data_IF_861135026975
#
_entry.id   IF_861135026975
#
_cell.length_a   1.000
_cell.length_b   1.000
_cell.length_c   1.000
_cell.angle_alpha   90.00
_cell.angle_beta   90.00
_cell.angle_gamma   90.00
#
_symmetry.space_group_name_H-M   'P 1'
#
loop_
_entity.id
_entity.type
_entity.pdbx_description
1 polymer ?
#
# COMPACT_ATOMS: atom_id res chain seq x y z
N UNK A 1 5.03 -6.12 21.92
CA UNK A 1 5.59 -5.10 21.16
C UNK A 1 6.50 -5.56 20.53
N UNK A 2 6.55 -5.60 18.72
CA UNK A 2 7.94 -5.64 18.34
C UNK A 2 8.80 -4.07 17.72
N UNK A 3 9.83 -4.28 18.69
CA UNK A 3 10.72 -3.23 18.24
C UNK A 3 11.72 -3.59 17.04
N UNK A 4 12.28 -2.52 16.19
CA UNK A 4 13.09 -2.96 15.34
C UNK A 4 14.22 -1.77 15.57
N UNK A 5 14.46 -1.21 16.32
CA UNK A 5 14.87 -0.33 17.29
C UNK A 5 16.33 -1.06 17.47
N UNK A 6 16.10 -2.39 18.46
CA UNK A 6 16.56 -3.47 19.13
C UNK A 6 17.50 -4.51 18.23
N UNK A 7 16.45 -4.46 17.05
CA UNK A 7 16.96 -5.74 16.54
C UNK A 7 18.76 -5.59 15.38
N UNK A 8 19.35 -4.40 16.14
CA UNK A 8 20.48 -4.08 15.48
C UNK A 8 21.96 -5.06 15.26
N UNK A 9 21.91 -5.85 16.79
CA UNK A 9 23.29 -6.35 17.10
C UNK A 9 23.52 -7.40 16.40
N UNK A 10 22.48 -8.61 15.75
CA UNK A 10 22.64 -9.82 15.31
C UNK A 10 22.29 -9.65 13.79
N UNK A 11 22.14 -8.80 12.72
CA UNK A 11 21.82 -8.53 11.55
C UNK A 11 23.09 -9.14 10.96
N UNK A 12 23.71 -9.71 10.70
CA UNK A 12 24.78 -10.91 9.90
C UNK A 12 23.92 -11.40 8.73
N UNK A 13 24.66 -10.40 7.26
CA UNK A 13 23.45 -10.78 6.81
C UNK A 13 23.42 -12.53 6.15
N UNK A 14 22.08 -12.89 6.05
CA UNK A 14 21.93 -14.59 6.03
C UNK A 14 23.33 -15.17 4.42
N UNK A 15 23.46 -14.11 4.09
CA UNK A 15 24.13 -13.76 2.76
C UNK A 15 25.26 -15.33 2.30
N UNK A 16 25.83 -15.55 3.44
CA UNK A 16 26.89 -16.11 3.13
C UNK A 16 26.98 -17.73 3.32
N UNK A 17 26.02 -18.09 4.16
CA UNK A 17 25.30 -19.54 4.34
C UNK A 17 23.98 -19.78 4.92
N UNK A 18 23.50 -20.15 3.55
CA UNK A 18 22.16 -20.11 3.90
C UNK A 18 21.67 -21.41 4.39
N UNK A 19 22.76 -22.57 4.41
CA UNK A 19 21.92 -23.80 4.77
C UNK A 19 22.02 -23.59 6.77
N UNK A 20 23.04 -22.95 7.38
CA UNK A 20 23.33 -22.82 8.46
C UNK A 20 22.17 -21.47 8.77
N UNK A 21 21.89 -20.57 7.99
CA UNK A 21 20.96 -19.66 7.95
C UNK A 21 19.64 -20.32 8.72
N UNK A 22 19.01 -21.13 7.51
CA UNK A 22 17.95 -22.27 7.62
C UNK A 22 17.51 -23.12 8.63
N UNK A 23 18.69 -23.54 9.04
CA UNK A 23 18.85 -24.98 10.26
C UNK A 23 18.74 -23.84 11.41
N UNK A 24 19.02 -22.54 11.84
CA UNK A 24 18.63 -21.59 13.41
C UNK A 24 17.47 -21.02 12.93
N UNK A 25 16.72 -21.17 11.55
CA UNK A 25 15.28 -20.56 11.91
C UNK A 25 14.42 -22.23 11.88
N UNK A 26 14.79 -23.29 12.00
CA UNK A 26 14.28 -24.23 11.78
C UNK A 26 13.97 -24.65 13.20
N UNK A 27 15.62 -24.59 13.94
CA UNK A 27 15.98 -24.94 15.85
C UNK A 27 14.98 -23.60 16.12
N UNK A 28 14.90 -22.40 15.83
CA UNK A 28 14.01 -21.95 16.64
C UNK A 28 12.95 -21.86 16.85
N UNK A 29 12.28 -22.94 16.35
CA UNK A 29 10.44 -23.43 16.02
C UNK A 29 10.36 -24.69 16.31
N UNK A 30 11.85 -25.35 16.98
CA UNK A 30 11.77 -26.63 16.96
C UNK A 30 10.61 -27.27 17.64
N UNK A 31 10.15 -26.63 18.81
CA UNK A 31 8.84 -27.27 19.91
C UNK A 31 7.79 -25.89 19.71
N UNK A 32 7.54 -25.90 18.62
CA UNK A 32 6.35 -25.00 18.32
C UNK A 32 5.53 -25.97 17.51
N UNK A 33 4.04 -26.14 17.44
CA UNK A 33 3.16 -27.04 16.99
C UNK A 33 2.63 -25.71 15.69
N UNK A 34 3.06 -26.74 14.46
CA UNK A 34 2.71 -25.82 13.39
C UNK A 34 1.23 -26.29 13.05
N UNK A 35 0.82 -25.09 11.92
CA UNK A 35 0.92 -24.21 11.16
C UNK A 35 1.95 -23.03 11.36
N UNK A 36 3.50 -22.57 11.72
CA UNK A 36 3.91 -21.46 12.22
C UNK A 36 4.42 -20.57 11.05
N UNK A 37 4.09 -19.05 11.20
CA UNK A 37 5.04 -17.93 10.37
C UNK A 37 6.19 -17.56 11.09
N UNK A 38 7.27 -17.47 10.38
CA UNK A 38 8.36 -16.87 11.30
C UNK A 38 8.49 -15.57 10.33
N UNK A 39 8.98 -14.32 11.35
CA UNK A 39 9.22 -13.29 10.83
C UNK A 39 10.94 -13.03 11.68
N UNK A 40 12.10 -12.76 10.51
CA UNK A 40 13.45 -12.43 11.27
C UNK A 40 13.28 -11.27 11.22
N UNK A 41 13.72 -10.28 12.51
CA UNK A 41 13.16 -8.99 12.82
C UNK A 41 14.37 -8.12 12.28
N UNK A 42 16.03 -8.85 12.57
CA UNK A 42 17.47 -8.59 11.93
C UNK A 42 17.25 -8.36 10.43
N UNK A 43 16.86 -9.19 9.57
CA UNK A 43 16.71 -9.37 8.16
C UNK A 43 15.39 -8.09 8.08
N UNK A 44 14.81 -8.18 8.65
CA UNK A 44 13.17 -7.01 8.06
C UNK A 44 13.86 -5.80 8.21
N UNK A 45 14.33 -5.02 9.28
CA UNK A 45 14.90 -4.10 9.59
C UNK A 45 16.65 -3.97 8.51
N UNK A 46 16.75 -5.04 8.42
CA UNK A 46 18.31 -4.54 7.43
C UNK A 46 17.53 -3.92 6.02
N UNK A 47 16.45 -4.84 5.64
CA UNK A 47 15.74 -4.43 4.25
C UNK A 47 15.19 -3.28 4.20
N UNK A 48 14.42 -2.66 5.61
CA UNK A 48 13.73 -1.74 5.54
C UNK A 48 14.54 -0.31 5.61
N UNK A 49 15.97 -0.59 6.49
CA UNK A 49 16.37 0.58 6.01
C UNK A 49 17.34 0.95 5.01
N UNK A 50 17.74 -0.84 4.48
CA UNK A 50 17.92 -0.43 2.45
C UNK A 50 16.91 0.12 1.64
N UNK A 51 15.74 -0.13 2.10
CA UNK A 51 14.90 0.67 1.04
C UNK A 51 14.86 2.29 1.21
N UNK A 52 14.87 2.69 2.24
CA UNK A 52 14.80 3.98 2.52
C UNK A 52 16.24 4.85 2.17
N UNK A 53 17.34 4.02 2.66
CA UNK A 53 18.32 4.73 1.58
C UNK A 53 18.34 4.66 0.43
N UNK A 54 18.09 4.07 -0.42
CA UNK A 54 17.87 3.85 -1.59
C UNK A 54 16.42 5.02 -2.33
N UNK A 55 15.39 4.96 -1.61
CA UNK A 55 14.32 6.10 -1.60
C UNK A 55 14.94 7.36 -1.59
N UNK A 56 15.82 7.36 -1.36
CA UNK A 56 16.90 8.93 -1.70
C UNK A 56 16.17 10.42 -0.99
N UNK A 57 15.09 9.76 0.66
CA UNK A 57 14.02 10.83 0.94
C UNK A 57 13.06 10.93 0.38
N UNK A 58 12.31 9.85 0.07
CA UNK A 58 10.57 10.09 -0.76
C UNK A 58 10.06 9.23 0.82
N UNK A 59 9.22 9.27 0.63
CA UNK A 59 8.60 8.55 1.74
C UNK A 59 7.96 7.52 1.07
N UNK A 60 8.24 6.33 1.72
CA UNK A 60 7.82 5.06 1.24
C UNK A 60 6.65 4.27 2.42
N UNK A 61 5.20 4.14 1.71
CA UNK A 61 4.16 3.38 2.29
C UNK A 61 4.74 2.09 2.75
N UNK A 62 4.21 1.20 3.74
CA UNK A 62 4.16 0.49 3.96
C UNK A 62 2.86 -0.67 3.36
N UNK A 63 3.43 -1.65 2.26
CA UNK A 63 2.35 -1.94 1.82
C UNK A 63 2.05 -3.44 2.60
N UNK A 64 0.25 -3.26 3.69
CA UNK A 64 -0.09 -4.11 4.20
C UNK A 64 -0.79 -5.90 3.77
N UNK A 65 -0.66 -5.60 2.45
CA UNK A 65 -0.76 -6.85 1.38
C UNK A 65 0.61 -8.11 1.70
N UNK A 66 1.46 -7.81 1.42
CA UNK A 66 2.93 -8.19 1.63
C UNK A 66 3.17 -8.42 3.13
N UNK A 67 3.12 -7.62 3.88
CA UNK A 67 3.35 -7.80 5.50
C UNK A 67 2.34 -8.72 6.57
N UNK A 68 1.20 -8.33 6.32
CA UNK A 68 -0.17 -8.81 7.15
C UNK A 68 -0.14 -8.99 8.42
N UNK A 69 0.67 -8.48 8.84
CA UNK A 69 1.12 -8.11 10.61
C UNK A 69 1.21 -7.36 10.99
N UNK A 70 0.11 -6.43 12.06
CA UNK A 70 0.32 -5.25 12.12
C UNK A 70 1.26 -4.59 13.29
N UNK A 71 2.05 -5.70 14.23
CA UNK A 71 3.23 -5.25 15.07
C UNK A 71 4.41 -5.14 13.37
N UNK A 72 4.32 -5.82 13.22
CA UNK A 72 5.40 -5.64 11.72
C UNK A 72 5.33 -4.27 11.20
N UNK A 73 3.68 -4.12 10.84
CA UNK A 73 3.94 -2.51 10.06
C UNK A 73 3.91 -1.37 11.15
N UNK A 74 3.69 -1.59 12.24
CA UNK A 74 4.13 -0.61 13.47
C UNK A 74 5.23 -0.31 13.63
N UNK A 75 5.96 -1.55 13.68
CA UNK A 75 7.54 -1.09 13.99
C UNK A 75 8.65 -0.86 13.02
N UNK A 76 7.81 -1.01 11.22
CA UNK A 76 8.24 -0.71 10.53
C UNK A 76 8.03 1.02 10.11
N UNK A 77 6.75 1.50 10.03
CA UNK A 77 6.63 3.08 10.70
C UNK A 77 7.25 3.78 11.57
N UNK A 78 7.96 3.12 12.69
CA UNK A 78 8.32 3.70 13.28
C UNK A 78 10.14 4.09 12.84
N UNK A 79 10.60 3.42 11.86
CA UNK A 79 11.87 3.65 11.27
C UNK A 79 11.70 4.81 10.16
N UNK A 80 12.79 5.81 10.35
CA UNK A 80 12.85 6.97 9.68
C UNK A 80 12.47 6.82 7.93
N UNK A 81 12.14 7.26 7.05
CA UNK A 81 11.47 7.26 5.62
C UNK A 81 10.36 6.64 5.10
N UNK A 82 9.51 6.04 6.37
CA UNK A 82 8.59 5.44 6.38
C UNK A 82 6.86 6.63 6.72
N UNK A 83 5.77 6.23 6.04
CA UNK A 83 4.71 7.26 6.20
C UNK A 83 3.63 6.75 5.65
N UNK A 84 3.13 5.95 6.35
CA UNK A 84 1.42 5.47 5.90
C UNK A 84 1.48 4.05 5.51
N UNK A 85 0.75 3.60 5.29
CA UNK A 85 -0.17 2.32 5.02
C UNK A 85 -0.60 2.55 3.56
N UNK A 86 -0.04 1.35 2.76
CA UNK A 86 -1.34 1.03 1.32
C UNK A 86 -1.59 -0.21 1.65
N UNK A 87 -2.91 -0.22 1.62
CA UNK A 87 -3.81 -0.84 2.33
C UNK A 87 -4.80 -2.12 1.11
N UNK A 88 -4.73 -3.09 1.38
CA UNK A 88 -5.24 -4.05 0.08
C UNK A 88 -6.64 -4.09 0.17
N UNK A 89 -7.57 -4.58 0.82
CA UNK A 89 -8.94 -4.37 0.64
C UNK A 89 -9.64 -3.31 2.11
N UNK A 90 -11.09 -2.14 1.80
CA UNK A 90 -11.25 -1.13 2.44
C UNK A 90 -11.86 -1.91 3.82
N UNK A 91 -12.34 -3.09 4.38
CA UNK A 91 -12.62 -3.13 5.75
C UNK A 91 -10.86 -3.77 6.02
N UNK A 92 -9.64 -4.01 5.66
CA UNK A 92 -8.36 -4.18 6.03
C UNK A 92 -8.14 -2.63 6.30
N UNK A 93 -8.57 -1.57 5.54
CA UNK A 93 -8.37 0.24 5.92
C UNK A 93 -8.77 0.15 7.02
N UNK A 94 -10.33 0.31 7.12
CA UNK A 94 -10.80 0.55 7.94
C UNK A 94 -10.27 0.28 9.07
N UNK A 95 -9.67 -1.21 9.54
CA UNK A 95 -9.34 -1.83 10.88
C UNK A 95 -8.00 -0.72 11.35
N UNK A 96 -6.69 -0.75 10.16
CA UNK A 96 -5.70 -0.33 10.30
C UNK A 96 -5.70 0.94 10.57
N UNK A 97 -6.96 1.82 9.66
CA UNK A 97 -7.43 3.85 10.51
C UNK A 97 -7.90 3.63 11.85
N UNK A 98 -8.02 3.08 12.63
CA UNK A 98 -8.69 2.93 14.07
C UNK A 98 -7.03 3.41 14.95
N UNK A 99 -6.00 3.10 14.38
CA UNK A 99 -4.35 3.91 15.07
C UNK A 99 -3.85 4.53 13.52
N UNK A 100 -4.14 4.09 12.98
CA UNK A 100 -3.12 5.40 11.56
C UNK A 100 -3.80 6.05 11.06
N UNK A 101 -3.20 7.13 10.77
CA UNK A 101 -3.72 8.63 10.07
C UNK A 101 -3.60 8.54 8.98
N UNK A 102 -2.93 7.75 7.98
CA UNK A 102 -2.43 7.72 6.70
C UNK A 102 -2.38 6.62 5.94
N UNK A 103 -4.03 6.16 5.58
CA UNK A 103 -4.33 4.64 5.15
C UNK A 103 -4.87 4.93 3.17
N UNK A 104 -3.82 4.58 2.47
CA UNK A 104 -4.47 4.47 0.66
C UNK A 104 -4.79 3.28 0.95
N UNK A 105 -5.88 2.68 0.20
CA UNK A 105 -6.54 1.72 -0.14
C UNK A 105 -6.08 1.60 -2.19
N UNK A 106 -5.38 0.65 -2.23
CA UNK A 106 -4.42 0.70 -3.09
C UNK A 106 -4.81 -0.28 -4.84
N UNK A 107 -6.48 0.11 -4.49
CA UNK A 107 -7.33 -0.78 -5.55
C UNK A 107 -8.80 0.25 -5.08
N UNK A 108 -9.75 0.24 -6.50
CA UNK A 108 -10.50 0.75 -6.42
C UNK A 108 -11.73 -0.56 -5.81
N UNK A 109 -12.75 -0.20 -5.14
CA UNK A 109 -13.52 -0.94 -4.21
C UNK A 109 -15.08 -1.09 -4.44
N UNK A 110 -16.21 -1.72 -4.51
CA UNK A 110 -17.51 -2.25 -4.61
C UNK A 110 -18.06 -2.72 -3.50
N UNK A 111 -16.87 -2.85 -2.72
CA UNK A 111 -17.59 -3.60 -1.17
C UNK A 111 -18.82 -2.42 -0.43
N UNK A 112 -19.79 -3.03 -0.76
CA UNK A 112 -20.80 -1.91 -0.03
C UNK A 112 -21.43 -1.63 1.47
N UNK A 113 -20.83 -2.68 2.51
CA UNK A 113 -20.55 -2.75 3.62
C UNK A 113 -19.75 -2.35 4.00
N UNK A 114 -18.67 -2.28 3.76
CA UNK A 114 -17.28 -1.68 4.01
C UNK A 114 -17.36 -0.14 3.77
N UNK A 115 -17.91 0.34 2.70
CA UNK A 115 -18.51 1.70 1.61
C UNK A 115 -19.28 2.35 3.17
N UNK A 116 -20.34 1.76 3.82
CA UNK A 116 -21.05 2.13 4.68
C UNK A 116 -20.25 2.78 5.93
N UNK A 117 -19.77 1.14 5.99
CA UNK A 117 -18.90 1.63 7.69
C UNK A 117 -17.95 2.56 7.46
N UNK A 118 -17.87 3.15 6.23
CA UNK A 118 -16.39 4.06 6.12
C UNK A 118 -17.23 5.74 6.07
N UNK A 119 -18.74 5.74 5.60
CA UNK A 119 -19.51 6.80 5.66
C UNK A 119 -19.81 6.95 7.13
N UNK A 120 -20.22 5.70 8.08
CA UNK A 120 -20.22 6.24 9.38
C UNK A 120 -19.35 6.95 10.52
N UNK A 121 -18.15 6.86 9.85
CA UNK A 121 -16.91 6.46 10.63
C UNK A 121 -16.18 8.27 10.45
N UNK A 122 -16.53 9.16 11.19
CA UNK A 122 -15.42 10.48 10.86
C UNK A 122 -14.43 10.24 10.37
N UNK A 123 -13.56 9.84 11.54
CA UNK A 123 -12.22 9.32 11.83
C UNK A 123 -11.76 8.73 10.64
N UNK A 124 -12.40 7.42 10.19
CA UNK A 124 -12.31 6.67 9.21
C UNK A 124 -11.98 7.62 7.81
N UNK A 125 -12.88 8.07 7.36
CA UNK A 125 -13.26 9.42 6.45
C UNK A 125 -12.01 10.33 6.50
N UNK A 126 -11.39 10.94 7.31
CA UNK A 126 -10.27 11.52 7.63
C UNK A 126 -8.77 10.88 7.50
N UNK A 127 -8.70 9.23 7.49
CA UNK A 127 -7.75 8.90 7.70
C UNK A 127 -7.50 7.77 6.35
N UNK A 128 -8.65 7.29 5.37
CA UNK A 128 -8.81 6.38 5.19
C UNK A 128 -8.34 7.41 3.71
N UNK A 129 -8.32 6.81 2.33
CA UNK A 129 -8.35 7.35 0.96
C UNK A 129 -8.21 6.16 0.36
N UNK A 130 -9.52 6.47 -0.71
CA UNK A 130 -10.31 5.69 -1.67
C UNK A 130 -9.06 5.36 -3.07
N UNK A 131 -9.12 4.47 -3.82
CA UNK A 131 -8.72 4.46 -5.18
C UNK A 131 -9.90 4.70 -6.00
N UNK A 132 -9.63 5.31 -7.09
CA UNK A 132 -10.96 5.40 -7.98
C UNK A 132 -9.96 6.15 -9.37
N UNK A 133 -10.52 5.46 -10.67
CA UNK A 133 -10.02 5.37 -12.02
C UNK A 133 -11.50 5.41 -12.79
N UNK A 134 -12.71 5.56 -12.39
CA UNK A 134 -14.21 5.66 -13.31
C UNK A 134 -14.87 6.38 -12.30
N UNK A 135 -15.80 7.62 -12.65
CA UNK A 135 -16.74 8.40 -11.84
C UNK A 135 -17.88 7.14 -11.33
N UNK A 136 -18.06 6.00 -12.41
CA UNK A 136 -19.14 5.08 -11.61
C UNK A 136 -18.62 4.71 -10.19
N UNK A 137 -17.40 4.89 -9.67
CA UNK A 137 -16.78 4.24 -8.66
C UNK A 137 -17.51 5.11 -7.54
N UNK A 138 -17.54 6.52 -7.91
CA UNK A 138 -18.39 7.36 -6.84
C UNK A 138 -19.84 7.36 -7.13
N UNK A 139 -20.15 6.73 -8.01
CA UNK A 139 -21.61 6.63 -8.13
C UNK A 139 -22.44 5.49 -7.24
N UNK A 140 -21.12 4.85 -7.22
CA UNK A 140 -21.33 3.50 -6.38
C UNK A 140 -21.20 4.00 -4.16
N UNK A 141 -20.43 5.05 -4.19
CA UNK A 141 -19.92 5.24 -2.80
C UNK A 141 -21.72 6.32 -2.66
N UNK A 142 -21.80 6.90 -3.68
CA UNK A 142 -22.91 7.94 -3.39
C UNK A 142 -24.58 6.84 -3.22
N UNK A 143 -24.49 6.52 -3.95
CA UNK A 143 -25.47 5.20 -4.11
C UNK A 143 -25.72 4.46 -2.40
N UNK A 144 -24.75 3.96 -2.06
CA UNK A 144 -24.20 3.67 -0.57
C UNK A 144 -25.53 4.52 0.88
N UNK A 145 -24.44 5.73 0.21
CA UNK A 145 -24.62 6.71 1.77
C UNK A 145 -24.26 8.01 1.00
N UNK A 146 -25.40 8.93 0.70
CA UNK A 146 -25.35 10.31 -0.79
C UNK A 146 -24.42 11.53 0.50
N UNK A 147 -23.63 12.29 -0.41
CA UNK A 147 -22.93 12.96 0.09
C UNK A 147 -23.47 14.06 1.57
N UNK A 148 -24.46 14.62 1.35
CA UNK A 148 -25.75 15.12 2.77
C UNK A 148 -25.47 14.28 3.87
N UNK A 149 -25.29 12.70 3.91
CA UNK A 149 -25.50 11.97 4.72
C UNK A 149 -24.09 11.13 5.22
N UNK A 150 -22.62 11.86 4.74
CA UNK A 150 -21.91 11.70 5.24
C UNK A 150 -20.77 12.52 5.44
N UNK A 151 -19.82 12.34 6.44
CA UNK A 151 -18.51 13.43 5.88
C UNK A 151 -17.93 13.26 4.58
N UNK A 152 -16.90 14.02 4.27
CA UNK A 152 -16.28 14.35 3.14
C UNK A 152 -14.81 13.01 2.81
N UNK A 153 -15.51 12.03 1.93
CA UNK A 153 -14.00 11.24 1.77
C UNK A 153 -13.04 11.53 0.56
N UNK A 154 -12.10 11.06 1.12
CA UNK A 154 -10.55 11.11 0.18
C UNK A 154 -10.58 10.38 -0.48
N UNK A 155 -10.36 10.64 -1.55
CA UNK A 155 -10.02 10.04 -2.95
C UNK A 155 -8.47 10.13 -3.66
N UNK A 156 -7.72 9.21 -4.56
CA UNK A 156 -6.47 9.32 -4.79
C UNK A 156 -7.35 8.50 -6.67
N UNK A 157 -6.16 9.43 -7.70
CA UNK A 157 -6.88 8.36 -8.78
C UNK A 157 -5.87 7.09 -9.05
N UNK A 158 -6.01 6.27 -9.69
CA UNK A 158 -5.10 5.19 -10.06
C UNK A 158 -4.98 5.25 -11.71
N UNK A 159 -3.73 5.66 -11.98
CA UNK A 159 -3.35 5.88 -13.75
C UNK A 159 -2.47 4.94 -14.21
N UNK A 160 -2.55 4.23 -15.16
CA UNK A 160 -1.97 3.26 -15.83
C UNK A 160 -0.89 3.82 -16.21
N UNK A 161 0.48 3.44 -15.86
CA UNK A 161 1.58 3.97 -15.76
C UNK A 161 2.54 2.87 -16.93
N UNK A 162 1.87 2.32 -17.58
CA UNK A 162 2.28 1.30 -18.55
C UNK A 162 3.32 1.71 -19.71
N UNK A 163 3.84 1.29 -20.21
CA UNK A 163 4.53 1.76 -21.28
C UNK A 163 3.94 1.35 -22.85
N UNK A 164 3.35 2.40 -23.62
CA UNK A 164 3.14 2.16 -24.80
C UNK A 164 3.83 2.56 -26.36
N UNK A 165 4.70 1.80 -26.36
CA UNK A 165 6.07 1.79 -27.42
C UNK A 165 5.38 1.34 -28.73
N UNK A 166 4.89 2.38 -30.09
CA UNK A 166 4.56 2.04 -31.50
C UNK A 166 4.90 0.75 -31.56
N UNK A 167 6.06 0.51 -31.60
CA UNK A 167 6.56 -0.91 -32.20
C UNK A 167 6.52 -2.00 -31.52
N UNK A 168 6.67 -1.71 -30.34
CA UNK A 168 6.38 -3.21 -28.73
C UNK A 168 4.72 -3.30 -28.36
N UNK A 169 3.70 -2.01 -28.43
CA UNK A 169 2.70 -2.75 -28.52
C UNK A 169 2.77 -2.48 -26.75
N UNK A 170 1.69 -2.42 -25.90
CA UNK A 170 1.28 -2.81 -24.39
C UNK A 170 2.56 -3.64 -23.31
N UNK A 171 3.64 -2.36 -22.74
CA UNK A 171 4.22 -3.11 -21.80
C UNK A 171 3.72 -2.92 -20.47
N UNK A 172 3.73 -3.68 -19.71
CA UNK A 172 2.84 -3.44 -18.48
C UNK A 172 1.78 -3.93 -17.96
N UNK A 173 0.80 -3.69 -17.10
CA UNK A 173 -0.38 -4.01 -16.62
C UNK A 173 -1.28 -3.48 -17.27
N UNK A 174 -2.65 -3.53 -17.05
CA UNK A 174 -3.81 -2.23 -17.82
C UNK A 174 -4.65 -2.33 -16.51
N UNK A 175 -4.06 -1.76 -15.66
CA UNK A 175 -4.34 -1.39 -14.24
C UNK A 175 -5.42 -0.10 -14.12
N UNK A 176 -5.56 0.53 -14.64
CA UNK A 176 -6.50 1.61 -15.04
C UNK A 176 -7.14 2.16 -16.30
N UNK A 177 -7.84 2.51 -16.53
CA UNK A 177 -8.34 2.90 -18.00
C UNK A 177 -7.85 4.25 -18.17
N UNK A 178 -7.18 5.07 -17.26
CA UNK A 178 -6.87 6.36 -16.80
C UNK A 178 -5.43 6.16 -17.48
N UNK A 179 -4.97 6.63 -18.67
CA UNK A 179 -3.49 6.44 -18.94
C UNK A 179 -2.84 7.99 -19.57
N UNK A 180 -3.64 8.95 -20.48
CA UNK A 180 -3.52 10.14 -20.56
C UNK A 180 -3.40 10.75 -19.72
N UNK A 181 -2.89 11.98 -19.89
CA UNK A 181 -2.32 13.18 -18.97
C UNK A 181 -3.54 14.19 -19.01
N UNK A 182 -4.19 13.96 -20.18
CA UNK A 182 -5.75 14.27 -20.15
C UNK A 182 -6.94 13.75 -19.74
N UNK A 183 -6.59 12.83 -19.43
CA UNK A 183 -8.03 11.53 -18.92
C UNK A 183 -7.67 11.85 -17.53
N UNK A 184 -6.18 11.63 -17.00
CA UNK A 184 -6.48 12.05 -15.76
C UNK A 184 -6.49 13.95 -15.55
N UNK A 185 -6.49 14.34 -16.03
CA UNK A 185 -7.18 15.88 -15.58
C UNK A 185 -8.15 15.99 -16.09
N UNK A 186 -9.01 15.43 -16.67
CA UNK A 186 -10.11 15.10 -16.82
C UNK A 186 -11.28 15.07 -16.07
N UNK A 187 -10.62 13.07 -15.41
CA UNK A 187 -11.21 12.64 -13.79
C UNK A 187 -11.11 13.81 -13.03
N UNK A 188 -9.67 14.51 -12.85
CA UNK A 188 -9.37 15.34 -11.48
C UNK A 188 -11.01 16.22 -11.14
N UNK A 189 -10.54 17.01 -12.74
CA UNK A 189 -11.88 18.03 -12.30
C UNK A 189 -12.95 17.49 -12.42
N UNK A 190 -13.39 16.17 -12.52
CA UNK A 190 -14.67 15.89 -12.09
C UNK A 190 -15.00 15.52 -10.69
N UNK A 191 -13.66 15.09 -10.17
CA UNK A 191 -14.27 14.45 -9.06
C UNK A 191 -14.15 15.96 -7.88
N UNK A 192 -13.36 16.76 -8.33
CA UNK A 192 -12.55 18.10 -7.84
C UNK A 192 -14.15 18.96 -7.49
N UNK A 193 -15.13 18.34 -8.74
CA UNK A 193 -16.83 19.54 -8.58
C UNK A 193 -17.76 18.33 -7.97
N UNK A 194 -17.28 17.34 -7.88
CA UNK A 194 -18.49 16.19 -7.34
C UNK A 194 -18.53 16.72 -5.08
N UNK A 195 -19.59 17.03 -5.07
CA UNK A 195 -20.02 17.03 -3.33
C UNK A 195 -19.89 15.88 -2.78
N UNK A 196 -19.31 16.00 -1.91
CA UNK A 196 -18.57 14.86 -0.76
C UNK A 196 -17.36 14.44 -0.97
N UNK A 197 -16.68 14.48 -2.36
CA UNK A 197 -15.33 13.87 -2.45
C UNK A 197 -14.18 15.28 -2.13
N UNK A 198 -13.07 14.56 -1.75
CA UNK A 198 -11.76 15.40 -1.98
C UNK A 198 -10.73 14.63 -2.47
N UNK A 199 -10.20 15.34 -3.59
CA UNK A 199 -9.35 14.80 -4.50
C UNK A 199 -7.98 14.78 -3.33
N UNK A 200 -7.39 13.80 -2.86
CA UNK A 200 -5.84 14.19 -1.98
C UNK A 200 -4.49 13.73 -3.01
N UNK A 201 -4.64 12.52 -3.93
CA UNK A 201 -3.35 12.10 -4.71
C UNK A 201 -3.35 11.32 -5.96
N UNK A 202 -2.59 11.11 -6.42
CA UNK A 202 -2.34 10.16 -7.90
C UNK A 202 -1.47 8.99 -7.97
N UNK A 203 -1.73 7.50 -7.80
CA UNK A 203 -1.30 6.84 -8.26
C UNK A 203 -0.90 5.90 -9.46
N UNK A 204 0.73 5.69 -9.23
CA UNK A 204 0.62 5.10 -10.57
C UNK A 204 1.83 3.66 -10.32
N UNK A 205 1.46 2.66 -10.49
CA UNK A 205 2.04 1.59 -10.36
C UNK A 205 3.05 0.94 -11.98
N UNK A 206 4.04 1.23 -11.81
CA UNK A 206 5.06 1.16 -12.90
C UNK A 206 5.65 -0.54 -13.13
N UNK A 207 4.90 -1.51 -13.31
CA UNK A 207 4.96 -2.92 -13.33
C UNK A 207 5.84 -3.33 -14.13
N UNK A 208 5.84 -2.60 -15.37
CA UNK A 208 7.40 -2.99 -16.43
C UNK A 208 8.53 -2.79 -15.55
N UNK A 209 8.59 -2.13 -14.56
CA UNK A 209 9.74 -1.91 -13.89
C UNK A 209 9.88 -2.37 -12.84
N UNK A 210 9.09 -2.49 -11.86
CA UNK A 210 8.89 -3.62 -10.77
C UNK A 210 9.00 -4.66 -10.55
N UNK A 211 10.18 -5.06 -9.98
CA UNK A 211 10.64 -6.55 -9.61
C UNK A 211 11.71 -6.68 -10.95
N UNK A 212 12.21 -5.83 -11.70
CA UNK A 212 13.61 -5.74 -12.41
C UNK A 212 14.67 -5.92 -11.84
N UNK A 213 15.47 -6.47 -11.71
CA UNK A 213 17.38 -6.24 -11.50
C UNK A 213 17.51 -4.81 -11.63
N UNK A 214 18.14 -4.09 -10.67
CA UNK A 214 19.38 -2.72 -11.34
C UNK A 214 20.30 -3.45 -12.08
N UNK A 215 20.86 -4.79 -12.05
CA UNK A 215 22.07 -4.94 -12.86
C UNK A 215 22.00 -6.20 -13.67
N UNK A 216 20.74 -6.58 -14.23
CA UNK A 216 20.72 -7.29 -15.34
C UNK A 216 20.86 -6.65 -16.54
N UNK A 217 21.98 -7.43 -17.12
CA UNK A 217 23.08 -6.60 -18.14
C UNK A 217 22.39 -7.68 -19.79
N UNK A 218 21.15 -6.15 -19.99
CA UNK A 218 20.85 -6.46 -21.54
C UNK A 218 22.05 -6.74 -22.61
#
# INVERSE_FOLDING_TARGET
MVSLAQAMADAKQPAHDAAAYWRRQTDAIADVSGPVATLHLGALRHNALDMAVRAAGVPIRVASKSVRVREAIDATLALPGYAGILAFTLPEALWLAETHDDVVLGYPTVDRAAIAALAENEQACARVTLMVDDLAQLDVVDAVVPPRARPTIRVAIDADASWRAPALGHIGVRRSPVHEPGEVASLARAITRRDGFRLVGLMMYEAQIAGQGDATGS
#
